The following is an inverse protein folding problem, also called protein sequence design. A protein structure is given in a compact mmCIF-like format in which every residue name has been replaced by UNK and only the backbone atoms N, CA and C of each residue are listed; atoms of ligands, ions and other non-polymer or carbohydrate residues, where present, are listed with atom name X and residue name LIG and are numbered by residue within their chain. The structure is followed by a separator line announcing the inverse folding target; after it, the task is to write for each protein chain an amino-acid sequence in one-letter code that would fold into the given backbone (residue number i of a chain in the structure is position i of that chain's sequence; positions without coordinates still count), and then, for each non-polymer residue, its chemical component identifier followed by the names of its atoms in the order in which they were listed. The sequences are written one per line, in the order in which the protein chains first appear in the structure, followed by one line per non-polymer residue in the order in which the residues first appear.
data_IF_330651985396
#
_entry.id   IF_330651985396
#
_cell.length_a   1.000
_cell.length_b   1.000
_cell.length_c   1.000
_cell.angle_alpha   90.00
_cell.angle_beta   90.00
_cell.angle_gamma   90.00
#
_symmetry.space_group_name_H-M   'P 1'
#
loop_
_entity.id
_entity.type
_entity.pdbx_description
1 polymer ?
#
# COMPACT_ATOMS: atom_id res chain seq x y z
N UNK A 1 11.79 25.00 -6.92
CA UNK A 1 10.49 24.28 -5.83
C UNK A 1 9.92 23.33 -6.70
N UNK A 2 9.56 22.36 -6.84
CA UNK A 2 9.01 21.52 -7.81
C UNK A 2 8.05 21.73 -7.52
N UNK A 3 7.26 22.22 -8.75
CA UNK A 3 5.47 22.40 -8.94
C UNK A 3 4.99 21.03 -9.12
N UNK A 4 4.82 20.48 -8.10
CA UNK A 4 4.19 18.82 -8.62
C UNK A 4 2.63 19.42 -9.09
N UNK A 5 2.42 19.59 -10.02
CA UNK A 5 1.11 19.64 -11.27
C UNK A 5 0.48 18.10 -11.04
N UNK A 6 -0.71 17.96 -9.90
CA UNK A 6 -1.18 17.04 -9.68
C UNK A 6 -2.33 17.17 -10.41
N UNK A 7 -2.82 16.23 -11.35
CA UNK A 7 -4.17 16.20 -12.15
C UNK A 7 -5.17 16.13 -11.38
N UNK A 8 -5.95 17.58 -11.90
CA UNK A 8 -6.80 18.19 -11.00
C UNK A 8 -8.31 16.58 -10.97
N UNK A 9 -7.77 15.90 -11.78
CA UNK A 9 -9.01 14.80 -11.45
C UNK A 9 -9.10 13.75 -10.71
N UNK A 10 -7.67 13.63 -10.07
CA UNK A 10 -7.50 12.67 -8.76
C UNK A 10 -8.12 13.48 -7.94
N UNK A 11 -8.36 14.75 -7.58
CA UNK A 11 -8.69 15.53 -6.13
C UNK A 11 -10.61 14.88 -6.17
N UNK A 12 -11.07 14.69 -7.56
CA UNK A 12 -12.89 13.81 -7.31
C UNK A 12 -12.67 12.83 -6.94
N UNK A 13 -11.97 11.82 -7.26
CA UNK A 13 -12.29 10.26 -7.19
C UNK A 13 -11.29 9.94 -6.02
N UNK A 14 -10.74 10.87 -5.14
CA UNK A 14 -10.46 10.85 -3.62
C UNK A 14 -11.19 10.60 -2.78
N UNK A 15 -11.85 9.66 -2.01
CA UNK A 15 -12.21 9.85 -0.88
C UNK A 15 -12.07 9.88 0.54
N UNK A 16 -13.29 10.92 0.92
CA UNK A 16 -12.69 11.80 2.39
C UNK A 16 -12.02 10.55 3.20
N UNK A 17 -12.03 9.67 3.39
CA UNK A 17 -11.79 8.27 4.00
C UNK A 17 -10.02 8.10 3.83
N UNK A 18 -9.57 8.43 2.04
CA UNK A 18 -7.94 8.41 2.09
C UNK A 18 -7.29 9.91 2.51
N UNK A 19 -7.79 10.99 2.40
CA UNK A 19 -8.07 12.25 2.16
C UNK A 19 -7.61 12.34 4.37
N UNK A 20 -8.14 11.81 4.83
CA UNK A 20 -8.16 11.78 6.57
C UNK A 20 -6.71 10.75 6.54
N UNK A 21 -6.96 9.78 6.18
CA UNK A 21 -5.67 9.05 6.44
C UNK A 21 -4.27 9.39 6.17
N UNK A 22 -4.52 10.08 5.09
CA UNK A 22 -2.90 11.00 4.65
C UNK A 22 -2.66 11.82 5.63
N UNK A 23 -4.08 12.92 6.28
CA UNK A 23 -3.67 14.02 6.95
C UNK A 23 -3.18 13.10 8.37
N UNK A 24 -3.46 12.42 8.75
CA UNK A 24 -3.34 11.80 10.09
C UNK A 24 -2.10 10.94 10.20
N UNK A 25 -1.59 10.81 8.59
CA UNK A 25 -0.09 9.73 8.81
C UNK A 25 0.65 11.19 8.74
N UNK A 26 0.55 12.37 8.12
CA UNK A 26 1.13 13.42 8.26
C UNK A 26 1.20 14.38 9.61
N UNK A 27 0.19 14.12 10.46
CA UNK A 27 0.15 14.81 11.66
C UNK A 27 0.62 14.12 12.80
N UNK A 28 0.42 12.76 12.41
CA UNK A 28 0.85 11.47 14.04
C UNK A 28 2.26 10.76 13.31
N UNK A 29 2.46 10.15 12.29
CA UNK A 29 3.40 9.24 11.48
C UNK A 29 2.86 7.75 11.21
N UNK A 30 3.46 6.81 11.33
CA UNK A 30 3.13 5.59 11.20
C UNK A 30 2.52 4.96 12.56
N UNK A 31 3.15 5.97 13.66
CA UNK A 31 2.18 5.41 15.22
C UNK A 31 0.76 6.01 14.83
N UNK A 32 0.31 7.15 14.59
CA UNK A 32 -1.04 7.79 14.40
C UNK A 32 -1.73 6.95 13.85
N UNK A 33 -1.35 6.35 12.53
CA UNK A 33 -2.05 4.64 11.63
C UNK A 33 -2.12 4.20 12.38
N UNK A 34 -1.15 3.66 13.03
CA UNK A 34 -1.67 2.14 13.73
C UNK A 34 -2.32 2.47 15.36
N UNK A 35 -2.38 3.67 15.66
CA UNK A 35 -3.03 3.90 16.83
C UNK A 35 -4.46 4.03 16.39
N UNK A 36 -5.06 4.50 14.95
CA UNK A 36 -5.99 4.70 14.64
C UNK A 36 -6.70 3.38 13.89
N UNK A 37 -5.96 2.43 13.05
CA UNK A 37 -6.46 1.36 12.43
C UNK A 37 -6.03 -0.36 13.35
N UNK A 38 -4.89 0.18 14.55
CA UNK A 38 -5.07 -0.99 15.28
C UNK A 38 -4.65 -1.91 14.41
N UNK A 39 -5.21 -3.53 15.23
CA UNK A 39 -5.25 -4.46 14.50
C UNK A 39 -5.11 -4.40 13.06
N UNK A 40 -6.07 -3.60 12.29
CA UNK A 40 -6.36 -3.97 11.05
C UNK A 40 -4.71 -3.50 9.92
N UNK A 41 -4.11 -2.76 10.87
CA UNK A 41 -3.23 -2.58 10.33
C UNK A 41 -2.02 -3.62 10.33
N UNK A 42 -2.28 -4.42 11.54
CA UNK A 42 -1.62 -5.81 11.46
C UNK A 42 -2.07 -6.85 10.61
N UNK A 43 -2.88 -7.67 10.53
CA UNK A 43 -3.76 -7.90 9.00
C UNK A 43 -3.76 -7.57 7.79
N UNK A 44 -3.18 -6.05 7.71
CA UNK A 44 -3.13 -5.84 6.16
C UNK A 44 -1.51 -6.14 5.90
N UNK A 45 -0.75 -6.46 6.81
CA UNK A 45 0.51 -6.53 7.27
C UNK A 45 0.98 -7.84 6.52
N UNK A 46 -0.11 -8.71 7.62
CA UNK A 46 0.04 -9.87 7.14
C UNK A 46 -0.02 -11.02 6.09
N UNK A 47 -1.85 -10.09 5.40
CA UNK A 47 -2.06 -10.50 4.37
C UNK A 47 -0.67 -10.03 3.15
N UNK A 48 -0.17 -8.86 3.10
CA UNK A 48 0.66 -8.11 2.02
C UNK A 48 1.76 -9.35 2.29
N UNK A 49 2.30 -9.71 3.51
CA UNK A 49 3.34 -10.78 3.41
C UNK A 49 2.64 -12.36 2.98
N UNK A 50 2.09 -12.72 3.05
CA UNK A 50 1.36 -14.16 2.83
C UNK A 50 1.11 -14.01 1.26
N UNK A 51 0.86 -12.99 0.64
CA UNK A 51 0.78 -12.51 -1.13
C UNK A 51 1.88 -12.76 -1.56
N UNK A 52 2.88 -11.80 -1.05
CA UNK A 52 4.03 -11.86 -1.25
C UNK A 52 4.60 -13.19 -1.08
N UNK A 53 4.59 -14.46 0.02
CA UNK A 53 5.35 -15.47 -0.20
C UNK A 53 4.46 -16.20 -1.61
N UNK A 54 3.12 -16.27 -1.71
CA UNK A 54 2.14 -17.00 -2.43
C UNK A 54 2.85 -16.17 -3.63
N UNK A 55 3.00 -15.56 -4.01
CA UNK A 55 3.47 -14.88 -5.62
C UNK A 55 4.69 -15.23 -5.75
N UNK A 56 5.63 -15.01 -4.97
CA UNK A 56 7.40 -15.61 -4.86
C UNK A 56 7.00 -17.32 -5.34
N UNK A 57 6.42 -17.61 -5.01
CA UNK A 57 6.19 -19.17 -4.86
C UNK A 57 5.42 -19.74 -6.17
N UNK A 58 4.60 -18.90 -6.59
CA UNK A 58 3.99 -18.95 -7.68
C UNK A 58 4.73 -18.18 -9.01
N UNK A 59 5.44 -17.17 -9.37
CA UNK A 59 6.26 -16.56 -10.04
C UNK A 59 7.97 -16.99 -9.93
N UNK A 60 8.37 -17.71 -9.23
CA UNK A 60 9.70 -18.26 -9.04
C UNK A 60 10.00 -19.13 -10.23
N UNK A 61 9.17 -20.11 -9.94
CA UNK A 61 8.76 -21.62 -10.78
C UNK A 61 8.18 -21.07 -12.25
N UNK A 62 7.39 -20.31 -12.11
CA UNK A 62 6.97 -19.60 -13.69
C UNK A 62 8.28 -18.81 -14.37
N UNK A 63 9.21 -17.75 -13.72
CA UNK A 63 10.32 -17.94 -14.41
C UNK A 63 11.32 -18.49 -14.60
N UNK A 64 11.53 -19.59 -13.95
CA UNK A 64 12.56 -20.16 -14.05
C UNK A 64 12.40 -21.36 -15.17
N UNK A 65 10.80 -21.49 -15.13
CA UNK A 65 10.69 -22.67 -16.58
C UNK A 65 10.46 -22.04 -17.82
N UNK A 66 10.05 -20.60 -17.78
CA UNK A 66 10.41 -19.67 -18.70
C UNK A 66 11.66 -19.69 -18.97
N UNK A 67 13.24 -19.42 -17.95
CA UNK A 67 14.11 -19.95 -18.81
C UNK A 67 14.83 -20.82 -18.88
N UNK A 68 14.50 -21.57 -18.74
CA UNK A 68 14.78 -23.44 -18.91
C UNK A 68 14.59 -23.91 -19.84
N UNK A 69 13.03 -23.48 -20.35
CA UNK A 69 12.48 -24.06 -21.92
C UNK A 69 13.01 -22.76 -22.72
#
# INVERSE_FOLDING_TARGET
MANSAKPKLLDRLTPKVVREAKQVFRESGLKGVIKRYGWKFFAVFFAYYLIRDVTLYILLPLYLANKLF
#
